data_IF_300638755629
#
_entry.id   IF_300638755629
#
_cell.length_a   1.000
_cell.length_b   1.000
_cell.length_c   1.000
_cell.angle_alpha   90.00
_cell.angle_beta   90.00
_cell.angle_gamma   90.00
#
_symmetry.space_group_name_H-M   'P 1'
#
loop_
_entity.id
_entity.type
_entity.pdbx_description
1 polymer ?
#
# COMPACT_ATOMS: atom_id res chain seq x y z
N UNK A 1 10.71 21.26 -7.78
CA UNK A 1 10.80 20.20 -6.62
C UNK A 1 9.88 19.32 -7.50
N UNK A 2 9.84 18.18 -7.88
CA UNK A 2 8.86 17.02 -8.03
C UNK A 2 8.91 16.01 -6.77
N UNK A 3 7.39 15.47 -7.09
CA UNK A 3 6.84 14.39 -5.67
C UNK A 3 6.37 13.44 -6.37
N UNK A 4 6.69 12.13 -5.91
CA UNK A 4 6.56 10.77 -6.21
C UNK A 4 6.35 9.55 -5.31
N UNK A 5 5.67 8.84 -5.53
CA UNK A 5 5.93 7.61 -4.80
C UNK A 5 6.28 6.60 -5.37
N UNK A 6 6.88 6.20 -4.64
CA UNK A 6 7.98 5.18 -5.37
C UNK A 6 8.60 3.75 -4.26
N UNK A 7 9.26 2.89 -4.86
CA UNK A 7 9.68 1.69 -4.25
C UNK A 7 11.10 2.16 -4.07
N UNK A 8 11.60 1.78 -2.90
CA UNK A 8 13.20 1.45 -2.98
C UNK A 8 14.02 0.32 -3.03
N UNK A 9 14.28 0.08 -4.22
CA UNK A 9 15.10 -0.85 -4.60
C UNK A 9 16.53 -1.22 -3.66
N UNK A 10 17.14 -1.84 -3.23
CA UNK A 10 17.98 -2.61 -2.79
C UNK A 10 19.35 -2.82 -3.84
N UNK A 11 20.40 -1.93 -3.88
CA UNK A 11 21.33 -2.68 -4.93
C UNK A 11 22.22 -3.42 -4.25
N UNK A 12 22.55 -3.09 -2.92
CA UNK A 12 23.23 -4.14 -1.97
C UNK A 12 22.86 -3.31 -0.21
N UNK A 13 22.73 -4.51 0.66
CA UNK A 13 22.45 -4.30 1.53
C UNK A 13 23.58 -4.13 2.55
N UNK A 14 24.61 -4.22 2.38
CA UNK A 14 25.92 -3.99 2.98
C UNK A 14 26.19 -2.47 2.90
N UNK A 15 26.15 -2.12 1.44
CA UNK A 15 26.09 -0.75 1.13
C UNK A 15 25.46 -0.04 1.77
N UNK A 16 23.89 -0.51 1.84
CA UNK A 16 22.98 0.31 1.48
C UNK A 16 22.71 1.38 0.20
N UNK A 17 23.32 1.07 -1.02
CA UNK A 17 23.17 1.01 -2.02
C UNK A 17 21.52 1.03 -2.30
N UNK A 18 20.52 2.01 -3.16
CA UNK A 18 19.50 1.79 -3.67
C UNK A 18 19.44 2.78 -4.50
N UNK A 19 18.18 2.18 -5.24
CA UNK A 19 17.40 3.07 -6.72
C UNK A 19 15.56 3.09 -6.37
N UNK A 20 15.31 4.02 -7.09
CA UNK A 20 13.98 4.18 -7.14
C UNK A 20 13.53 3.62 -8.43
N UNK A 21 11.97 2.94 -7.90
CA UNK A 21 11.26 2.49 -9.12
C UNK A 21 9.64 3.02 -8.83
N UNK A 22 9.22 4.08 -10.11
CA UNK A 22 7.91 4.63 -10.26
C UNK A 22 7.08 3.70 -10.47
N UNK A 23 5.74 4.02 -9.62
CA UNK A 23 5.12 3.26 -10.45
C UNK A 23 4.60 2.43 -11.46
N UNK A 24 4.69 3.67 -12.40
CA UNK A 24 5.02 3.45 -13.81
C UNK A 24 6.01 2.81 -14.55
N UNK A 25 7.12 2.24 -13.69
CA UNK A 25 7.76 1.32 -14.00
C UNK A 25 9.20 1.77 -14.47
N UNK A 26 9.36 3.05 -14.42
CA UNK A 26 10.69 3.97 -14.52
C UNK A 26 11.88 3.85 -13.59
N UNK A 27 12.48 3.77 -13.80
CA UNK A 27 13.68 3.89 -12.37
C UNK A 27 14.58 4.89 -12.48
N UNK A 28 14.77 5.33 -11.47
CA UNK A 28 15.33 6.56 -10.83
C UNK A 28 16.69 6.25 -10.29
N UNK A 29 17.79 6.94 -10.29
CA UNK A 29 18.87 6.96 -10.09
C UNK A 29 19.28 7.71 -8.98
N UNK A 30 19.40 7.77 -7.90
CA UNK A 30 19.79 8.86 -7.13
C UNK A 30 21.38 9.41 -6.97
N UNK A 31 21.77 10.31 -7.65
CA UNK A 31 22.76 10.91 -7.68
C UNK A 31 23.90 11.06 -6.38
N UNK A 32 22.79 11.59 -5.49
CA UNK A 32 23.62 11.77 -4.57
C UNK A 32 22.86 10.99 -3.00
N UNK A 33 22.95 9.36 -3.36
CA UNK A 33 22.10 8.74 -2.66
C UNK A 33 23.22 8.72 -0.99
N UNK A 34 24.16 8.79 -1.12
CA UNK A 34 25.40 8.86 0.08
C UNK A 34 25.02 9.44 1.36
N UNK A 35 24.04 10.98 0.65
CA UNK A 35 23.31 11.78 1.78
C UNK A 35 22.43 11.00 2.13
N UNK A 36 21.53 9.91 2.18
CA UNK A 36 20.30 9.34 2.24
C UNK A 36 20.39 8.19 2.59
N UNK A 37 21.80 7.58 2.80
CA UNK A 37 22.08 6.19 3.18
C UNK A 37 21.18 6.20 4.61
N UNK A 38 20.26 5.28 4.89
CA UNK A 38 19.65 4.70 6.60
C UNK A 38 19.77 3.09 6.42
N UNK A 39 19.82 3.24 7.72
CA UNK A 39 20.25 1.57 7.83
C UNK A 39 18.70 0.78 7.86
N UNK A 40 17.53 1.95 8.02
CA UNK A 40 15.69 1.12 8.25
C UNK A 40 15.40 0.79 6.50
N UNK A 41 16.30 1.22 5.51
CA UNK A 41 16.15 1.17 4.22
C UNK A 41 16.12 -0.24 3.69
N UNK A 42 15.34 -0.91 2.99
CA UNK A 42 15.03 -2.47 3.24
C UNK A 42 14.31 -2.77 1.42
N UNK A 43 14.89 -3.44 0.84
CA UNK A 43 14.05 -4.04 -0.33
C UNK A 43 12.54 -4.07 -0.04
N UNK A 44 11.95 -3.12 -0.98
CA UNK A 44 10.40 -2.83 -1.19
C UNK A 44 9.71 -1.83 -0.50
N UNK A 45 10.57 -1.03 0.26
CA UNK A 45 9.97 -0.04 1.16
C UNK A 45 9.54 0.93 0.56
N UNK A 46 7.83 1.60 0.41
CA UNK A 46 7.32 2.31 -0.59
C UNK A 46 8.09 4.04 0.39
N UNK A 47 8.06 4.88 -0.49
CA UNK A 47 8.32 5.79 0.19
C UNK A 47 7.87 7.05 -0.86
N UNK A 48 7.80 8.30 -0.18
CA UNK A 48 7.62 9.83 -1.25
C UNK A 48 8.89 10.38 -1.65
N UNK A 49 8.82 10.48 -2.17
CA UNK A 49 10.14 11.19 -2.96
C UNK A 49 10.19 12.74 -3.72
N UNK A 50 10.55 13.27 -3.14
CA UNK A 50 10.98 14.55 -3.22
C UNK A 50 12.30 14.75 -4.21
N UNK A 51 12.37 15.52 -5.12
CA UNK A 51 13.32 15.25 -6.22
C UNK A 51 13.92 16.39 -7.21
N UNK A 52 14.75 16.46 -7.88
CA UNK A 52 14.51 17.28 -8.87
C UNK A 52 15.71 16.75 -9.99
N UNK A 53 15.19 16.43 -11.31
CA UNK A 53 15.58 15.64 -12.63
C UNK A 53 16.98 16.50 -12.73
N UNK A 54 17.86 15.31 -12.81
CA UNK A 54 19.05 15.71 -13.20
C UNK A 54 19.59 15.40 -15.15
N UNK A 55 19.91 16.78 -16.05
CA UNK A 55 20.35 16.21 -16.87
C UNK A 55 21.02 15.21 -17.97
N UNK A 56 22.56 14.60 -16.96
CA UNK A 56 22.64 13.84 -16.93
C UNK A 56 22.61 12.81 -16.94
N UNK A 57 22.41 11.93 -18.09
CA UNK A 57 21.72 10.24 -18.16
C UNK A 57 23.01 9.60 -17.49
N UNK A 58 22.25 8.53 -16.87
CA UNK A 58 22.93 7.15 -16.04
C UNK A 58 21.98 6.19 -16.52
N UNK A 59 22.96 5.40 -16.99
CA UNK A 59 22.71 4.17 -18.00
C UNK A 59 21.84 3.21 -17.38
N UNK A 60 20.85 2.23 -17.44
CA UNK A 60 20.60 1.39 -17.39
C UNK A 60 19.49 2.20 -16.44
N UNK A 61 19.05 3.62 -16.30
CA UNK A 61 18.28 4.03 -15.41
C UNK A 61 17.09 5.43 -16.29
N UNK A 62 15.90 5.15 -16.08
CA UNK A 62 15.26 6.00 -16.64
C UNK A 62 15.58 7.80 -16.53
N UNK A 63 15.51 7.91 -14.82
CA UNK A 63 16.02 9.29 -14.89
C UNK A 63 16.79 9.20 -13.93
N UNK A 64 18.00 10.36 -13.82
CA UNK A 64 18.89 10.75 -13.02
C UNK A 64 18.65 11.72 -12.11
N UNK A 65 18.53 11.42 -10.90
CA UNK A 65 17.42 12.65 -9.86
C UNK A 65 19.12 13.53 -8.65
N UNK A 66 18.72 14.37 -8.18
CA UNK A 66 18.93 14.92 -7.18
C UNK A 66 17.82 14.29 -6.06
N UNK A 67 18.01 13.66 -4.62
CA UNK A 67 17.38 13.13 -4.10
C UNK A 67 17.36 14.61 -2.73
N UNK A 68 15.57 15.60 -2.44
CA UNK A 68 15.43 16.39 -1.48
C UNK A 68 14.93 15.98 -0.31
N UNK A 69 14.03 14.81 -0.60
CA UNK A 69 13.52 13.92 0.48
C UNK A 69 13.17 12.59 0.31
N UNK A 70 12.92 12.12 1.17
CA UNK A 70 12.76 10.29 1.33
C UNK A 70 11.73 10.54 2.49
N UNK A 71 10.52 10.41 2.33
CA UNK A 71 9.30 9.82 3.54
C UNK A 71 8.56 8.59 3.05
N UNK A 72 9.14 7.66 4.26
CA UNK A 72 8.37 6.37 4.15
C UNK A 72 7.12 5.73 4.44
N UNK A 73 6.57 5.34 3.62
CA UNK A 73 5.32 4.83 3.37
C UNK A 73 4.93 3.50 4.19
N UNK A 74 4.38 3.83 5.47
CA UNK A 74 3.52 2.04 5.55
C UNK A 74 3.75 0.68 4.74
N UNK A 75 4.39 0.08 4.72
CA UNK A 75 4.43 -0.87 4.28
C UNK A 75 4.37 -2.03 4.83
N UNK A 76 3.36 -3.13 4.24
CA UNK A 76 2.68 -4.09 5.11
C UNK A 76 2.34 -5.78 3.86
N UNK A 77 2.22 -6.66 4.44
CA UNK A 77 1.89 -7.63 3.52
C UNK A 77 0.68 -7.67 3.89
N UNK A 78 -0.22 -8.54 2.87
CA UNK A 78 -1.51 -8.70 3.29
C UNK A 78 -1.44 -10.09 4.34
N UNK A 79 -2.57 -9.87 5.58
CA UNK A 79 -2.63 -11.00 6.36
C UNK A 79 -3.93 -12.01 5.73
N UNK A 80 -4.16 -13.05 6.36
CA UNK A 80 -5.77 -13.80 6.35
C UNK A 80 -6.17 -14.28 7.75
N UNK A 81 -7.76 -13.29 7.33
CA UNK A 81 -7.81 -13.76 8.63
C UNK A 81 -8.46 -15.37 9.63
N UNK A 82 -8.02 -15.39 10.36
CA UNK A 82 -7.99 -16.48 11.09
C UNK A 82 -6.77 -17.18 11.16
N UNK A 83 -5.46 -16.63 10.78
CA UNK A 83 -4.23 -16.97 10.45
C UNK A 83 -3.24 -16.18 11.36
N UNK A 84 -2.35 -17.00 12.42
CA UNK A 84 -1.37 -16.42 13.02
C UNK A 84 -1.65 -15.70 14.86
N UNK A 85 -1.94 -14.65 14.78
CA UNK A 85 -2.73 -13.66 15.82
C UNK A 85 -3.94 -12.54 15.01
N UNK A 86 -4.59 -12.50 13.84
CA UNK A 86 -4.94 -12.18 12.81
C UNK A 86 -6.50 -12.33 13.42
N UNK A 87 -7.13 -12.54 14.23
CA UNK A 87 -8.21 -12.71 14.18
C UNK A 87 -9.14 -11.44 14.30
N UNK A 88 -10.56 -11.67 13.87
CA UNK A 88 -11.22 -10.80 13.69
C UNK A 88 -11.63 -9.36 14.32
N UNK A 89 -11.39 -9.24 15.92
CA UNK A 89 -11.57 -8.57 16.58
C UNK A 89 -10.15 -7.90 16.56
N UNK A 90 -8.98 -8.16 16.85
CA UNK A 90 -7.53 -7.92 16.79
C UNK A 90 -7.52 -6.98 15.17
N UNK A 91 -8.04 -7.68 13.80
CA UNK A 91 -7.84 -6.56 12.83
C UNK A 91 -8.50 -5.62 12.85
N UNK A 92 -10.32 -5.78 13.53
CA UNK A 92 -10.91 -4.45 13.45
C UNK A 92 -11.96 -4.44 12.16
N UNK A 93 -13.06 -3.80 12.24
CA UNK A 93 -13.41 -2.88 11.22
C UNK A 93 -13.93 -1.60 11.43
N UNK A 94 -13.07 -0.87 12.15
CA UNK A 94 -13.55 0.74 12.44
C UNK A 94 -13.59 1.63 11.19
N UNK A 95 -14.17 2.52 11.24
CA UNK A 95 -14.81 3.53 10.16
C UNK A 95 -13.28 3.81 9.28
N UNK A 96 -13.35 4.05 8.02
CA UNK A 96 -12.37 4.27 7.26
C UNK A 96 -12.68 5.06 6.02
N UNK A 97 -12.25 5.77 5.28
CA UNK A 97 -12.78 5.94 3.79
C UNK A 97 -11.29 6.02 2.94
N UNK A 98 -11.82 5.50 1.89
CA UNK A 98 -10.42 5.60 0.82
C UNK A 98 -10.90 6.52 0.02
N UNK A 99 -9.61 7.35 -0.20
CA UNK A 99 -10.06 8.84 -1.24
C UNK A 99 -9.59 8.07 -2.79
N UNK A 100 -8.32 7.50 -2.89
CA UNK A 100 -7.77 6.93 -3.92
C UNK A 100 -6.74 5.38 -3.68
N UNK A 101 -7.01 4.66 -4.55
CA UNK A 101 -6.52 3.47 -4.53
C UNK A 101 -6.29 3.08 -5.62
N UNK A 102 -4.97 2.92 -6.08
CA UNK A 102 -4.32 2.19 -7.19
C UNK A 102 -2.72 0.97 -6.84
N UNK A 103 -2.58 -0.22 -8.41
CA UNK A 103 -2.06 -0.70 -8.19
C UNK A 103 -0.64 -0.49 -9.24
N UNK A 104 0.16 -0.73 -8.85
CA UNK A 104 1.37 -0.28 -9.70
C UNK A 104 1.41 -0.95 -11.10
N UNK A 105 3.02 -0.41 -11.89
CA UNK A 105 2.61 -1.33 -13.35
C UNK A 105 3.36 -2.79 -13.10
N UNK A 106 3.67 -3.15 -12.08
CA UNK A 106 4.14 -4.75 -12.49
C UNK A 106 3.23 -5.39 -11.16
N UNK A 107 2.12 -5.12 -10.67
CA UNK A 107 1.16 -6.09 -10.11
C UNK A 107 1.77 -6.24 -8.51
N UNK A 108 2.53 -5.25 -8.33
CA UNK A 108 3.06 -5.91 -6.78
C UNK A 108 2.61 -5.12 -5.94
N UNK A 109 2.35 -4.04 -5.47
CA UNK A 109 1.86 -2.98 -4.40
C UNK A 109 0.07 -2.67 -4.70
N UNK A 110 -0.73 -2.20 -3.54
CA UNK A 110 -1.78 -1.57 -3.76
C UNK A 110 -1.80 -0.53 -2.56
N UNK A 111 -1.41 0.53 -2.91
CA UNK A 111 -1.18 1.74 -2.72
C UNK A 111 -2.91 2.58 -2.28
N UNK A 112 -3.38 2.79 -0.80
CA UNK A 112 -4.10 3.31 -0.10
C UNK A 112 -4.12 4.63 0.51
N UNK A 113 -5.00 5.72 -0.57
CA UNK A 113 -5.27 6.97 0.37
C UNK A 113 -5.97 6.87 0.93
N UNK A 114 -6.08 7.24 2.24
CA UNK A 114 -7.32 6.90 3.61
C UNK A 114 -7.29 8.34 4.16
N UNK A 115 -8.84 8.27 4.52
CA UNK A 115 -8.87 9.14 6.04
C UNK A 115 -9.37 8.20 7.14
N UNK A 116 -9.22 9.06 8.23
CA UNK A 116 -10.06 8.66 9.46
C UNK A 116 -10.12 9.74 10.34
N UNK A 117 -11.18 8.94 11.14
CA UNK A 117 -11.27 10.21 12.65
C UNK A 117 -10.18 9.22 13.81
N UNK A 118 -9.65 10.69 14.62
CA UNK A 118 -8.79 9.73 15.63
C UNK A 118 -8.37 11.22 16.29
N UNK A 119 -7.43 11.41 17.47
CA UNK A 119 -6.54 12.24 18.04
C UNK A 119 -5.37 12.25 17.09
N UNK A 120 -4.96 11.58 16.55
CA UNK A 120 -3.60 11.54 15.76
C UNK A 120 -2.50 11.99 16.72
N UNK A 121 -2.42 11.23 17.72
CA UNK A 121 -0.93 11.28 18.55
C UNK A 121 -0.53 10.15 18.23
N UNK A 122 1.19 10.86 19.09
CA UNK A 122 1.85 9.42 18.63
C UNK A 122 1.94 7.98 19.32
N UNK A 123 1.06 8.21 20.89
CA UNK A 123 0.75 6.73 21.58
C UNK A 123 -0.35 6.61 21.23
N UNK A 124 -1.62 6.77 20.25
CA UNK A 124 -2.53 6.31 19.95
C UNK A 124 -2.53 5.82 18.58
N UNK A 125 -2.06 4.49 18.51
CA UNK A 125 -1.64 3.77 17.03
C UNK A 125 -2.94 2.83 16.50
N UNK A 126 -3.70 3.41 14.94
CA UNK A 126 -4.33 3.10 14.57
C UNK A 126 -3.83 1.83 13.26
N UNK A 127 -4.41 0.44 13.55
CA UNK A 127 -3.66 -0.65 13.03
C UNK A 127 -4.68 -0.74 11.53
N UNK A 128 -3.61 -0.60 10.35
CA UNK A 128 -4.61 -1.11 8.99
C UNK A 128 -3.99 -2.25 8.81
N UNK A 129 -5.47 -3.28 7.55
CA UNK A 129 -4.56 -4.42 7.02
C UNK A 129 -5.24 -4.27 6.12
N UNK A 130 -4.77 -5.43 5.03
CA UNK A 130 -5.66 -5.48 3.63
C UNK A 130 -5.57 -7.29 3.94
N UNK A 131 -6.50 -7.84 4.15
CA UNK A 131 -7.24 -8.92 4.31
C UNK A 131 -7.44 -10.08 3.59
N UNK A 132 -7.22 -11.19 3.57
CA UNK A 132 -7.79 -12.37 2.92
C UNK A 132 -9.20 -12.65 4.34
N UNK A 133 -10.01 -12.75 3.89
CA UNK A 133 -11.06 -13.39 4.63
C UNK A 133 -11.92 -14.32 3.78
N UNK A 134 -12.03 -15.66 4.11
CA UNK A 134 -12.20 -16.80 3.01
C UNK A 134 -13.84 -16.85 4.19
N UNK A 135 -14.50 -16.80 5.17
CA UNK A 135 -15.27 -16.79 5.81
C UNK A 135 -16.98 -17.11 4.16
N UNK A 136 -17.57 -18.05 4.68
CA UNK A 136 -18.51 -18.49 4.03
C UNK A 136 -19.45 -17.55 3.80
N UNK A 137 -19.53 -16.38 4.66
CA UNK A 137 -20.42 -15.06 4.70
C UNK A 137 -20.39 -13.77 3.89
N UNK A 138 -18.68 -14.39 3.91
CA UNK A 138 -18.68 -13.19 2.33
C UNK A 138 -18.40 -14.08 0.83
N UNK A 139 -18.52 -15.27 1.03
CA UNK A 139 -18.31 -15.88 -0.56
C UNK A 139 -19.62 -15.73 -1.13
N UNK A 140 -19.09 -15.27 -2.32
CA UNK A 140 -20.28 -14.98 -3.56
C UNK A 140 -21.49 -16.32 -3.43
N UNK A 141 -22.68 -15.49 -4.02
CA UNK A 141 -24.02 -16.76 -4.22
C UNK A 141 -23.96 -17.06 -5.26
N UNK A 142 -24.04 -18.40 -5.68
CA UNK A 142 -23.79 -19.05 -7.14
C UNK A 142 -24.84 -17.99 -8.09
N UNK A 143 -25.54 -17.55 -7.68
CA UNK A 143 -26.41 -16.38 -8.77
C UNK A 143 -25.80 -15.58 -8.87
N UNK A 144 -24.72 -15.21 -8.38
CA UNK A 144 -23.76 -13.46 -9.34
C UNK A 144 -22.89 -14.19 -9.73
N UNK A 145 -22.83 -14.88 -10.47
CA UNK A 145 -22.10 -15.70 -11.44
C UNK A 145 -20.89 -15.31 -11.64
N UNK A 146 -20.30 -15.05 -12.91
CA UNK A 146 -18.92 -14.99 -13.36
C UNK A 146 -18.46 -13.74 -13.30
N UNK A 147 -19.12 -12.61 -12.81
CA UNK A 147 -18.87 -10.98 -12.26
C UNK A 147 -17.49 -11.86 -10.93
N UNK A 148 -17.58 -12.61 -10.57
CA UNK A 148 -16.76 -12.31 -9.15
C UNK A 148 -15.55 -13.02 -9.39
N UNK A 149 -15.42 -14.53 -10.13
CA UNK A 149 -14.52 -14.72 -10.59
C UNK A 149 -13.01 -13.96 -11.24
N UNK A 150 -13.63 -12.78 -11.65
CA UNK A 150 -12.92 -11.81 -12.41
C UNK A 150 -12.45 -11.01 -11.38
N UNK A 151 -12.80 -10.98 -9.98
CA UNK A 151 -11.49 -9.75 -9.42
C UNK A 151 -11.46 -11.28 -8.09
N UNK A 152 -10.02 -10.52 -7.02
CA UNK A 152 -10.05 -10.71 -5.92
C UNK A 152 -10.04 -10.17 -5.18
N UNK A 153 -11.16 -10.73 -4.04
CA UNK A 153 -12.41 -10.25 -2.89
C UNK A 153 -10.51 -10.22 -1.58
N UNK A 154 -10.85 -8.81 -1.49
CA UNK A 154 -10.08 -8.38 -0.37
C UNK A 154 -10.98 -7.35 0.43
N UNK A 155 -10.55 -7.61 1.97
CA UNK A 155 -10.91 -6.43 2.57
C UNK A 155 -10.02 -5.35 3.62
N UNK A 156 -9.89 -4.19 3.73
CA UNK A 156 -9.53 -3.05 3.83
C UNK A 156 -9.70 -2.42 5.28
N UNK A 157 -9.19 -3.35 6.47
CA UNK A 157 -9.57 -3.40 7.61
C UNK A 157 -8.85 -2.14 8.54
N UNK A 158 -9.44 -1.52 9.47
CA UNK A 158 -8.84 -0.61 10.45
C UNK A 158 -9.43 -0.83 11.88
N UNK A 159 -8.20 -0.75 12.85
CA UNK A 159 -8.76 -0.87 14.31
C UNK A 159 -7.87 0.35 14.82
N UNK A 160 -9.00 1.11 15.47
CA UNK A 160 -8.84 2.49 16.02
C UNK A 160 -7.88 2.18 17.41
N UNK A 161 -7.92 0.85 18.41
CA UNK A 161 -7.66 0.93 19.43
C UNK A 161 -8.74 1.35 20.43
N UNK A 162 -9.90 1.86 20.12
CA UNK A 162 -10.39 2.76 20.75
C UNK A 162 -9.81 4.31 20.97
N UNK A 163 -9.23 4.36 20.20
CA UNK A 163 -8.95 6.19 20.33
C UNK A 163 -9.94 6.86 19.84
N UNK A 164 -10.52 8.05 20.45
CA UNK A 164 -11.53 8.97 20.67
C UNK A 164 -11.55 9.48 19.20
N UNK A 165 -12.39 9.65 18.51
CA UNK A 165 -12.58 10.08 17.01
C UNK A 165 -12.81 12.06 16.88
N UNK A 166 -11.99 12.25 17.06
CA UNK A 166 -11.80 13.89 17.60
C UNK A 166 -11.51 14.48 16.18
N UNK A 167 -11.08 14.34 15.33
CA UNK A 167 -10.47 14.73 13.80
C UNK A 167 -10.07 13.73 13.22
N UNK A 168 -10.36 14.61 12.02
CA UNK A 168 -9.94 13.33 10.75
C UNK A 168 -8.48 14.10 9.75
N UNK A 169 -8.51 12.81 10.01
CA UNK A 169 -6.54 12.92 9.23
C UNK A 169 -6.22 12.15 7.84
N UNK A 170 -5.72 12.38 7.10
CA UNK A 170 -5.26 11.43 5.82
C UNK A 170 -3.20 10.47 6.23
N UNK A 171 -3.75 9.39 5.29
CA UNK A 171 -2.33 9.09 5.36
C UNK A 171 -2.54 8.06 4.16
N UNK A 172 -1.39 7.35 4.10
CA UNK A 172 -0.90 6.24 2.89
C UNK A 172 -0.71 4.98 3.44
N UNK A 173 -1.22 4.27 3.20
CA UNK A 173 -0.45 3.25 2.93
C UNK A 173 -0.29 2.22 2.24
N UNK A 174 0.73 0.99 1.53
CA UNK A 174 1.05 0.34 0.69
C UNK A 174 1.11 -1.08 0.79
N UNK A 175 0.65 -1.83 0.71
CA UNK A 175 0.08 -3.21 0.47
C UNK A 175 1.05 -3.91 -0.18
N UNK A 176 1.88 -5.08 0.11
CA UNK A 176 2.75 -6.05 -0.86
C UNK A 176 1.33 -6.92 -0.91
N UNK A 177 1.34 -7.24 -2.65
CA UNK A 177 0.42 -8.29 -3.02
C UNK A 177 1.32 -9.78 -3.57
N UNK A 178 2.40 -9.49 -2.80
CA UNK A 178 2.96 -11.38 -2.98
C UNK A 178 1.78 -12.58 -2.65
N UNK A 179 1.17 -12.41 -1.23
CA UNK A 179 0.58 -13.44 -1.05
C UNK A 179 -0.09 -13.70 -1.96
N UNK A 180 -1.01 -12.79 -2.63
CA UNK A 180 -2.41 -13.02 -3.28
C UNK A 180 -2.01 -13.41 -5.17
N UNK A 181 -0.37 -13.04 -5.23
CA UNK A 181 0.25 -13.09 -6.57
C UNK A 181 0.08 -14.61 -8.02
N UNK A 182 -0.18 -15.74 -7.35
CA UNK A 182 -0.79 -16.78 -7.76
C UNK A 182 -1.67 -17.00 -8.21
N UNK A 183 -2.99 -16.13 -7.42
CA UNK A 183 -4.32 -15.98 -7.60
C UNK A 183 -4.59 -14.77 -8.95
N UNK A 184 -3.49 -14.25 -9.40
CA UNK A 184 -3.94 -13.13 -10.20
C UNK A 184 -4.23 -13.34 -11.79
N UNK A 185 -3.63 -14.85 -12.13
CA UNK A 185 -4.13 -15.17 -13.63
C UNK A 185 -5.27 -15.29 -14.12
N UNK A 186 -5.97 -14.45 -14.86
CA UNK A 186 -6.81 -14.66 -15.65
C UNK A 186 -8.06 -13.58 -14.58
N UNK A 187 -7.48 -12.52 -13.58
CA UNK A 187 -8.20 -12.08 -13.20
C UNK A 187 -8.15 -10.25 -13.81
N UNK A 188 -8.91 -9.56 -13.42
CA UNK A 188 -9.08 -8.37 -13.99
C UNK A 188 -8.71 -7.56 -12.98
N UNK A 189 -8.71 -7.55 -11.89
CA UNK A 189 -8.20 -6.27 -10.62
C UNK A 189 -8.46 -7.23 -9.34
N UNK A 190 -8.83 -6.28 -8.11
CA UNK A 190 -9.31 -6.61 -6.97
C UNK A 190 -9.88 -6.00 -6.46
N UNK A 191 -10.71 -6.62 -5.84
CA UNK A 191 -12.28 -5.91 -5.21
C UNK A 191 -12.44 -6.23 -3.61
N UNK A 192 -12.43 -4.17 -3.09
CA UNK A 192 -11.89 -4.89 -1.99
C UNK A 192 -13.17 -3.84 -1.20
N UNK A 193 -13.44 -4.44 -0.24
CA UNK A 193 -14.29 -4.25 0.96
C UNK A 193 -14.12 -2.93 1.99
N UNK A 194 -14.54 -1.79 2.10
CA UNK A 194 -14.25 -1.04 3.37
C UNK A 194 -15.77 -0.81 4.13
N UNK A 195 -15.44 -0.86 5.19
CA UNK A 195 -16.16 -0.06 6.42
C UNK A 195 -16.02 1.45 6.29
N UNK A 196 -16.93 2.11 5.25
CA UNK A 196 -16.80 3.95 4.98
C UNK A 196 -17.03 4.66 5.84
N UNK A 197 -17.20 5.41 6.62
CA UNK A 197 -17.09 6.36 7.67
C UNK A 197 -18.59 7.01 7.12
N UNK A 198 -19.07 7.62 6.06
CA UNK A 198 -20.64 8.41 6.02
C UNK A 198 -21.30 6.90 5.27
N UNK A 199 -21.06 6.52 4.85
CA UNK A 199 -21.76 4.93 3.64
C UNK A 199 -21.87 3.66 4.30
N UNK A 200 -20.89 3.28 5.54
CA UNK A 200 -20.73 1.80 6.02
C UNK A 200 -20.18 1.41 4.83
N UNK A 201 -20.35 -0.04 4.94
CA UNK A 201 -19.91 -1.23 3.99
C UNK A 201 -19.56 -0.34 2.50
N UNK A 202 -18.73 -0.86 1.62
CA UNK A 202 -18.83 -0.49 0.13
C UNK A 202 -17.90 -1.21 -0.05
N UNK A 203 -17.94 -1.62 -1.55
CA UNK A 203 -17.11 -2.82 -2.24
C UNK A 203 -16.23 -1.62 -3.69
N UNK A 204 -15.34 -1.78 -3.38
CA UNK A 204 -14.53 -1.32 -4.41
C UNK A 204 -13.91 -1.87 -5.62
N UNK A 205 -13.74 -1.74 -7.01
CA UNK A 205 -12.79 -2.63 -8.07
C UNK A 205 -11.87 -1.78 -8.34
N UNK A 206 -10.64 -2.38 -8.47
CA UNK A 206 -9.06 -2.00 -8.68
C UNK A 206 -8.39 -2.98 -9.50
N UNK A 207 -8.34 -1.74 -10.93
CA UNK A 207 -7.50 -2.52 -11.28
C UNK A 207 -6.51 -3.27 -11.91
N UNK A 208 -5.81 -4.33 -12.46
CA UNK A 208 -4.29 -4.30 -13.11
C UNK A 208 -4.09 -3.41 -13.64
#
# INVERSE_FOLDING_TARGET
DLLAISTINMISQDSKEFYFTLDDGKKMYPSNSQGWNNEDWVEGQRAFVIFNELEEPVNGYDLNIQVKGINPILTKDIVTMGEDDNDEEKIGDDKINTTYMWINKDNKYLTIEFQYYGTHSEDKKHFLNLVINDKEETAPTADEGNAEDEYINLEFRHNSEGDDPQRLGEGYVSFKLDKIKNRMEGKKGLRIRVNTIYGGPKTYEVKF
#
